data_IF_734715190960
#
_entry.id   IF_734715190960
#
_cell.length_a   1.000
_cell.length_b   1.000
_cell.length_c   1.000
_cell.angle_alpha   90.00
_cell.angle_beta   90.00
_cell.angle_gamma   90.00
#
_symmetry.space_group_name_H-M   'P 1'
#
loop_
_entity.id
_entity.type
_entity.pdbx_description
1 polymer ?
#
# COMPACT_ATOMS: atom_id res chain seq x y z
N UNK A 1 7.89 0.45 -10.97
CA UNK A 1 7.31 0.57 -11.94
C UNK A 1 6.28 1.03 -11.47
N UNK A 2 5.77 2.16 -12.24
CA UNK A 2 5.00 2.51 -12.91
C UNK A 2 3.50 1.37 -13.22
N UNK A 3 2.72 0.98 -13.22
CA UNK A 3 1.36 -0.58 -12.92
C UNK A 3 0.30 0.45 -14.24
N UNK A 4 -0.13 1.98 -14.25
CA UNK A 4 -0.87 2.69 -14.89
C UNK A 4 -2.53 2.53 -13.84
N UNK A 5 -3.22 3.29 -14.01
CA UNK A 5 -4.31 3.89 -12.84
C UNK A 5 -3.67 4.08 -11.10
N UNK A 6 -2.86 4.62 -11.04
CA UNK A 6 -2.32 5.06 -10.07
C UNK A 6 -1.90 3.91 -8.91
N UNK A 7 -1.44 2.71 -9.78
CA UNK A 7 -0.93 1.92 -9.09
C UNK A 7 0.84 1.54 -9.46
N UNK A 8 1.59 1.44 -8.25
CA UNK A 8 2.79 1.81 -8.09
C UNK A 8 3.66 0.13 -7.77
N UNK A 9 4.12 -0.57 -8.04
CA UNK A 9 4.96 -1.12 -7.58
C UNK A 9 6.44 -0.86 -7.34
N UNK A 10 6.70 -0.84 -5.94
CA UNK A 10 8.26 -0.46 -5.23
C UNK A 10 8.54 -2.38 -4.77
N UNK A 11 9.88 -2.40 -4.88
CA UNK A 11 11.22 -3.15 -4.56
C UNK A 11 11.73 -2.81 -3.92
N UNK A 12 11.67 -2.97 -2.40
CA UNK A 12 12.15 -2.82 -1.36
C UNK A 12 13.57 -4.09 -0.94
N UNK A 13 14.65 -3.50 -1.06
CA UNK A 13 16.13 -4.61 -1.04
C UNK A 13 16.04 -5.19 0.46
N UNK A 14 15.80 -3.75 1.61
CA UNK A 14 15.68 -4.09 3.51
C UNK A 14 14.32 -4.78 3.91
N UNK A 15 14.66 -5.77 4.31
CA UNK A 15 13.30 -6.56 5.35
C UNK A 15 12.84 -5.64 5.86
N UNK A 16 13.05 -5.15 6.81
CA UNK A 16 12.61 -4.11 7.94
C UNK A 16 11.76 -3.13 7.09
N UNK A 17 12.63 -2.30 6.20
CA UNK A 17 12.19 -1.24 4.72
C UNK A 17 10.68 -1.80 4.48
N UNK A 18 10.77 -2.80 4.04
CA UNK A 18 9.44 -3.78 3.87
C UNK A 18 8.33 -3.64 5.00
N UNK A 19 8.80 -4.21 5.50
CA UNK A 19 7.70 -4.78 7.24
C UNK A 19 7.03 -3.52 7.21
N UNK A 20 8.17 -1.95 7.74
CA UNK A 20 7.99 -0.89 7.86
C UNK A 20 6.51 -0.61 6.72
N UNK A 21 6.69 -0.29 5.77
CA UNK A 21 6.13 -0.28 4.83
C UNK A 21 4.49 -0.82 4.88
N UNK A 22 4.74 -1.93 5.06
CA UNK A 22 3.15 -2.91 4.97
C UNK A 22 2.64 -2.90 6.18
N UNK A 23 3.62 -2.74 7.37
CA UNK A 23 2.72 -2.48 8.37
C UNK A 23 2.66 -1.32 9.67
N UNK A 24 3.67 -0.36 9.42
CA UNK A 24 3.41 0.85 10.39
C UNK A 24 2.93 2.18 10.15
N UNK A 25 2.08 2.10 9.34
CA UNK A 25 1.28 3.13 8.98
C UNK A 25 -0.05 2.78 8.17
N UNK A 26 -1.52 4.01 8.00
CA UNK A 26 -1.75 4.44 6.62
C UNK A 26 -0.84 5.16 6.68
N UNK A 27 -0.23 5.37 4.81
CA UNK A 27 0.58 6.18 4.58
C UNK A 27 -0.71 7.28 3.60
N UNK A 28 -0.33 8.53 4.16
CA UNK A 28 -0.60 9.51 3.43
C UNK A 28 0.62 10.33 3.06
N UNK A 29 0.49 10.81 1.40
CA UNK A 29 0.96 11.39 0.65
C UNK A 29 0.54 12.60 -0.06
N UNK A 30 0.66 13.92 -0.01
CA UNK A 30 -0.13 15.34 -0.50
C UNK A 30 -1.50 14.94 0.13
N UNK A 31 -2.11 14.56 1.31
CA UNK A 31 -3.10 14.10 1.78
C UNK A 31 -3.88 13.31 0.47
N UNK A 32 -3.00 12.25 -0.01
CA UNK A 32 -4.23 11.42 -0.56
C UNK A 32 -3.57 10.09 0.16
N UNK A 33 -4.34 9.09 0.50
CA UNK A 33 -4.22 7.50 1.50
C UNK A 33 -3.38 6.61 0.36
N UNK A 34 -2.55 6.06 0.32
CA UNK A 34 -2.13 4.58 -0.20
C UNK A 34 -2.61 3.41 0.25
N UNK A 35 -3.09 2.86 -0.40
CA UNK A 35 -3.20 0.85 -0.44
C UNK A 35 -1.91 0.55 -0.96
N UNK A 36 -1.14 -0.09 0.59
CA UNK A 36 -0.69 -0.89 0.45
C UNK A 36 -0.98 -2.13 0.58
N UNK A 37 0.14 -3.28 -0.26
CA UNK A 37 -0.14 -4.63 -0.19
C UNK A 37 1.08 -5.45 -0.30
N UNK A 38 0.50 -6.42 0.00
CA UNK A 38 2.48 -7.61 -0.62
C UNK A 38 2.03 -7.76 -1.99
N UNK A 39 2.93 -7.55 -2.84
CA UNK A 39 3.34 -8.23 -4.47
C UNK A 39 2.69 -9.37 -4.29
N UNK A 40 1.65 -9.96 -5.27
CA UNK A 40 1.53 -11.38 -5.86
C UNK A 40 1.33 -11.28 -7.25
N UNK A 41 1.65 -12.74 -7.71
CA UNK A 41 2.06 -12.61 -9.27
C UNK A 41 0.75 -12.71 -10.02
N UNK A 42 -0.12 -12.75 -9.32
CA UNK A 42 -1.44 -12.65 -9.79
C UNK A 42 -2.37 -11.21 -9.74
N UNK A 43 -1.53 -9.79 -9.34
CA UNK A 43 -1.57 -8.68 -9.37
C UNK A 43 -2.27 -8.20 -10.61
N UNK A 44 -3.31 -8.19 -10.80
CA UNK A 44 -4.11 -6.88 -11.83
C UNK A 44 -4.13 -5.38 -11.55
N UNK A 45 -4.02 -4.62 -12.13
CA UNK A 45 -3.87 -3.23 -11.73
C UNK A 45 -6.09 -3.04 -11.63
N UNK A 46 -6.34 -3.33 -12.38
CA UNK A 46 -7.75 -3.60 -12.59
C UNK A 46 -8.45 -4.64 -11.80
N UNK A 47 -8.07 -5.24 -10.82
CA UNK A 47 -8.89 -5.43 -10.01
C UNK A 47 -9.19 -4.62 -9.17
N UNK A 48 -10.29 -4.68 -8.10
CA UNK A 48 -11.21 -3.56 -7.02
C UNK A 48 -9.77 -3.82 -6.16
N UNK A 49 -9.63 -2.96 -5.89
CA UNK A 49 -9.37 -2.42 -4.38
C UNK A 49 -8.84 -3.68 -3.36
N UNK A 50 -7.94 -4.01 -2.71
CA UNK A 50 -8.21 -5.26 -1.74
C UNK A 50 -9.04 -4.65 -0.61
N UNK A 51 -10.13 -5.97 -0.82
CA UNK A 51 -11.46 -5.89 0.05
C UNK A 51 -11.15 -5.36 1.57
N UNK A 52 -9.67 -5.70 2.10
CA UNK A 52 -9.26 -5.63 3.65
C UNK A 52 -8.08 -4.86 3.20
N UNK A 53 -8.89 -3.84 3.47
CA UNK A 53 -7.08 -2.44 3.91
C UNK A 53 -7.22 -2.63 5.26
N UNK A 54 -6.23 -2.13 5.86
CA UNK A 54 -5.75 -1.71 7.75
C UNK A 54 -5.80 -0.43 7.34
N UNK A 55 -7.24 0.35 7.45
CA UNK A 55 -7.26 1.44 7.49
C UNK A 55 -7.74 1.90 9.48
N UNK A 56 -6.52 2.89 9.52
CA UNK A 56 -5.91 3.36 10.93
C UNK A 56 -7.02 4.80 11.00
N UNK A 57 -8.69 4.05 11.73
CA UNK A 57 -8.89 5.66 12.04
C UNK A 57 -8.05 5.99 13.59
N UNK A 58 -7.59 7.38 13.26
CA UNK A 58 -6.97 7.87 14.45
C UNK A 58 -7.71 8.46 14.75
N UNK A 59 -8.33 7.87 16.15
CA UNK A 59 -9.31 8.72 17.26
C UNK A 59 -9.01 9.11 17.78
N UNK A 60 -8.59 10.76 17.29
CA UNK A 60 -8.36 11.86 18.02
C UNK A 60 -9.64 11.95 19.22
N UNK A 61 -8.95 11.70 20.58
CA UNK A 61 -9.73 12.42 21.53
C UNK A 61 -9.48 14.12 21.49
#
# INVERSE_FOLDING_TARGET
MDLDQDAFLVKLSNEQDYFRALIDGPWTIFDHYLAVQQWTPSFKVSDPLPRKMIVWSSSRR
#
